data_IF_816561001933
#
_entry.id   IF_816561001933
#
_cell.length_a   1.000
_cell.length_b   1.000
_cell.length_c   1.000
_cell.angle_alpha   90.00
_cell.angle_beta   90.00
_cell.angle_gamma   90.00
#
_symmetry.space_group_name_H-M   'P 1'
#
loop_
_entity.id
_entity.type
_entity.pdbx_description
1 polymer ?
#
# COMPACT_ATOMS: atom_id res chain seq x y z
N UNK A 1 36.21 -101.15 -40.75
CA UNK A 1 37.15 -100.65 -39.44
C UNK A 1 36.54 -99.72 -38.61
N UNK A 2 36.01 -99.63 -37.90
CA UNK A 2 36.05 -100.26 -36.24
C UNK A 2 37.38 -99.15 -35.93
N UNK A 3 36.62 -97.82 -35.15
CA UNK A 3 37.02 -97.47 -33.62
C UNK A 3 35.70 -96.98 -33.09
N UNK A 4 35.25 -97.46 -31.81
CA UNK A 4 34.30 -97.27 -31.22
C UNK A 4 35.27 -96.14 -29.74
N UNK A 5 33.89 -95.13 -29.53
CA UNK A 5 33.67 -94.58 -28.34
C UNK A 5 34.65 -93.47 -27.28
N UNK A 6 34.43 -93.14 -26.45
CA UNK A 6 33.57 -93.51 -25.34
C UNK A 6 32.02 -91.76 -25.14
N UNK A 7 31.37 -91.87 -24.68
CA UNK A 7 30.58 -91.26 -24.69
C UNK A 7 30.53 -90.93 -22.33
N UNK A 8 30.89 -89.92 -21.92
CA UNK A 8 30.54 -89.17 -20.36
C UNK A 8 28.89 -88.83 -20.17
N UNK A 9 28.51 -89.46 -19.48
CA UNK A 9 27.17 -88.32 -18.96
C UNK A 9 27.96 -87.36 -17.50
N UNK A 10 27.23 -86.01 -18.14
CA UNK A 10 26.85 -85.32 -16.60
C UNK A 10 25.83 -84.93 -16.59
N UNK A 11 25.37 -84.48 -15.48
CA UNK A 11 24.20 -84.12 -14.90
C UNK A 11 23.27 -82.24 -14.79
N UNK A 12 21.82 -82.39 -14.52
CA UNK A 12 21.42 -80.95 -15.36
C UNK A 12 21.32 -79.87 -14.54
N UNK A 13 21.54 -78.88 -14.93
CA UNK A 13 22.21 -77.17 -14.41
C UNK A 13 20.55 -76.80 -14.54
N UNK A 14 19.65 -77.02 -14.00
CA UNK A 14 18.52 -75.56 -13.97
C UNK A 14 19.33 -74.07 -13.80
N UNK A 15 18.65 -73.65 -14.79
CA UNK A 15 19.41 -72.48 -15.58
C UNK A 15 17.98 -71.37 -15.24
N UNK A 16 18.24 -70.62 -14.19
CA UNK A 16 16.68 -70.15 -14.06
C UNK A 16 16.40 -68.31 -14.49
N UNK A 17 15.34 -68.88 -15.80
CA UNK A 17 15.54 -67.58 -16.46
C UNK A 17 15.44 -66.18 -15.40
N UNK A 18 16.26 -65.14 -15.33
CA UNK A 18 16.10 -63.87 -14.83
C UNK A 18 15.45 -62.82 -16.02
N UNK A 19 14.33 -62.37 -15.64
CA UNK A 19 13.49 -61.60 -16.48
C UNK A 19 14.18 -60.15 -15.92
N UNK A 20 15.39 -59.80 -16.82
CA UNK A 20 15.48 -58.43 -16.75
C UNK A 20 14.20 -57.61 -17.30
N UNK A 21 13.50 -56.91 -16.03
CA UNK A 21 13.06 -55.93 -15.88
C UNK A 21 13.61 -54.62 -15.82
N UNK A 22 13.64 -54.25 -17.32
CA UNK A 22 13.83 -52.92 -17.84
C UNK A 22 12.94 -51.82 -17.22
N UNK A 23 13.72 -51.15 -16.17
CA UNK A 23 13.11 -49.93 -15.46
C UNK A 23 13.48 -48.56 -16.47
N UNK A 24 12.98 -48.21 -17.26
CA UNK A 24 13.21 -47.30 -17.97
C UNK A 24 12.43 -46.30 -16.91
N UNK A 25 14.00 -45.56 -16.15
CA UNK A 25 13.34 -44.67 -15.38
C UNK A 25 13.24 -43.52 -16.26
N UNK A 26 11.79 -42.96 -15.95
CA UNK A 26 11.27 -41.35 -16.65
C UNK A 26 12.36 -40.16 -16.27
N UNK A 27 13.17 -40.07 -16.69
CA UNK A 27 13.53 -38.77 -16.59
C UNK A 27 12.81 -37.55 -16.75
N UNK A 28 12.50 -37.25 -15.31
CA UNK A 28 11.66 -36.28 -14.88
C UNK A 28 12.78 -35.11 -15.25
N UNK A 29 12.10 -34.20 -16.57
CA UNK A 29 12.51 -32.98 -16.69
C UNK A 29 12.66 -31.95 -15.72
N UNK A 30 13.93 -31.62 -15.20
CA UNK A 30 13.81 -30.53 -14.03
C UNK A 30 12.72 -29.70 -14.69
N UNK A 31 11.99 -29.20 -14.09
CA UNK A 31 11.27 -28.27 -13.82
C UNK A 31 11.98 -26.96 -13.86
N UNK A 32 12.33 -26.07 -14.61
CA UNK A 32 12.48 -24.77 -14.70
C UNK A 32 11.79 -23.86 -13.98
N UNK A 33 12.30 -23.25 -12.46
CA UNK A 33 12.00 -22.69 -11.60
C UNK A 33 11.36 -21.45 -12.51
N UNK A 34 10.29 -21.39 -11.95
CA UNK A 34 8.98 -20.30 -12.39
C UNK A 34 9.80 -18.91 -12.35
N UNK A 35 9.67 -18.10 -13.07
CA UNK A 35 10.32 -16.79 -12.79
C UNK A 35 9.46 -15.87 -11.60
N UNK A 36 9.71 -14.42 -11.72
CA UNK A 36 8.62 -13.92 -10.74
C UNK A 36 7.30 -13.70 -11.62
N UNK A 37 6.05 -13.40 -10.64
CA UNK A 37 4.79 -13.47 -11.15
C UNK A 37 5.31 -11.22 -11.67
N UNK A 38 4.43 -11.50 -13.34
CA UNK A 38 4.40 -10.20 -13.64
C UNK A 38 4.32 -8.85 -12.94
N UNK A 39 5.07 -8.18 -13.00
CA UNK A 39 4.66 -6.97 -12.20
C UNK A 39 4.65 -5.43 -13.41
N UNK A 40 3.48 -4.67 -13.22
CA UNK A 40 2.97 -3.51 -13.86
C UNK A 40 2.92 -2.40 -12.83
N UNK A 41 3.53 -1.52 -13.65
CA UNK A 41 3.57 0.36 -12.36
C UNK A 41 2.73 0.90 -13.60
N UNK A 42 1.55 1.56 -12.80
CA UNK A 42 0.71 2.38 -13.33
C UNK A 42 0.82 3.84 -12.23
N UNK A 43 0.82 4.78 -13.30
CA UNK A 43 0.79 6.17 -12.32
C UNK A 43 -0.40 7.22 -13.49
N UNK A 44 -1.11 7.54 -12.53
CA UNK A 44 -1.90 8.72 -13.20
C UNK A 44 -1.25 10.33 -13.77
N UNK A 45 0.07 10.68 -12.96
CA UNK A 45 1.23 11.64 -12.96
C UNK A 45 0.09 12.88 -13.66
N UNK A 46 -0.17 13.49 -12.57
CA UNK A 46 -0.49 15.08 -12.76
C UNK A 46 0.04 16.08 -12.07
N UNK A 47 -0.40 17.35 -12.05
CA UNK A 47 0.13 18.53 -11.49
C UNK A 47 -0.91 18.77 -10.39
N UNK A 48 -1.78 17.92 -9.90
CA UNK A 48 -2.32 17.69 -8.52
C UNK A 48 -2.25 16.52 -7.31
N UNK A 49 -0.84 15.91 -8.23
CA UNK A 49 -0.62 14.86 -6.86
C UNK A 49 1.13 14.83 -6.57
N UNK A 50 1.68 14.23 -6.08
CA UNK A 50 3.13 13.93 -5.74
C UNK A 50 3.57 13.83 -6.69
N UNK A 51 5.42 14.17 -6.97
CA UNK A 51 6.00 13.13 -8.02
C UNK A 51 5.80 11.72 -7.79
N UNK A 52 5.12 10.29 -8.90
CA UNK A 52 4.82 8.96 -8.80
C UNK A 52 5.89 8.46 -8.43
N UNK A 53 7.09 8.60 -7.75
CA UNK A 53 8.00 8.09 -7.50
C UNK A 53 8.34 8.44 -5.90
N UNK A 54 8.36 7.04 -5.39
CA UNK A 54 7.99 7.09 -4.01
C UNK A 54 8.89 5.79 -3.86
N UNK A 55 10.03 5.69 -2.58
CA UNK A 55 11.01 4.54 -2.11
C UNK A 55 10.26 3.57 -2.21
N UNK A 56 8.62 4.14 -1.90
CA UNK A 56 8.30 2.16 -1.80
C UNK A 56 8.22 1.32 -2.96
N UNK A 57 7.94 2.06 -4.30
CA UNK A 57 7.54 1.71 -5.79
C UNK A 57 8.94 1.30 -6.04
N UNK A 58 10.22 1.66 -5.30
CA UNK A 58 11.46 1.76 -5.98
C UNK A 58 11.35 0.12 -5.26
N UNK A 59 11.78 0.07 -3.71
CA UNK A 59 11.30 -0.82 -3.25
C UNK A 59 11.03 -2.50 -3.67
N UNK A 60 8.99 -2.25 -4.07
CA UNK A 60 8.59 -3.00 -4.95
C UNK A 60 9.54 -3.61 -6.06
N UNK A 61 9.59 -2.65 -6.70
CA UNK A 61 9.92 -3.30 -8.23
C UNK A 61 11.56 -3.88 -7.79
N UNK A 62 12.38 -3.52 -7.14
CA UNK A 62 13.64 -3.90 -6.65
C UNK A 62 13.51 -5.87 -6.35
N UNK A 63 12.60 -6.07 -5.71
CA UNK A 63 11.86 -7.18 -4.54
C UNK A 63 11.82 -7.58 -5.87
N UNK A 64 10.79 -7.46 -6.68
CA UNK A 64 10.44 -8.41 -7.53
C UNK A 64 11.69 -8.72 -8.83
N UNK A 65 13.10 -7.77 -9.02
CA UNK A 65 13.84 -7.82 -9.60
C UNK A 65 14.81 -9.06 -8.94
N UNK A 66 14.44 -8.86 -7.71
CA UNK A 66 15.36 -10.17 -7.32
C UNK A 66 14.97 -11.27 -6.93
N UNK A 67 13.81 -11.40 -7.39
CA UNK A 67 12.94 -13.13 -7.60
C UNK A 67 13.29 -13.45 -9.07
N UNK A 68 14.51 -12.89 -10.01
CA UNK A 68 14.80 -13.32 -11.00
C UNK A 68 15.69 -14.52 -10.83
N UNK A 69 15.18 -15.81 -12.17
CA UNK A 69 15.53 -16.85 -12.27
C UNK A 69 16.87 -16.65 -13.70
N UNK A 70 16.13 -16.40 -14.76
CA UNK A 70 16.63 -15.60 -16.38
C UNK A 70 17.05 -14.68 -16.69
N UNK A 71 17.64 -14.26 -17.21
CA UNK A 71 17.67 -12.78 -17.83
C UNK A 71 16.22 -12.31 -18.52
N UNK A 72 15.69 -11.34 -18.14
CA UNK A 72 14.47 -10.26 -18.46
C UNK A 72 13.43 -11.13 -17.44
N UNK A 73 13.49 -11.44 -16.35
CA UNK A 73 12.56 -11.28 -15.53
C UNK A 73 12.15 -10.71 -14.40
N UNK A 74 13.14 -9.87 -14.23
CA UNK A 74 13.03 -8.51 -13.90
C UNK A 74 12.42 -7.36 -14.68
N UNK A 75 11.72 -7.99 -15.70
CA UNK A 75 10.80 -6.45 -16.34
C UNK A 75 9.84 -6.10 -15.36
N UNK A 76 9.50 -4.95 -15.70
CA UNK A 76 8.44 -4.14 -15.10
C UNK A 76 7.89 -3.34 -16.24
N UNK A 77 6.54 -3.56 -16.55
CA UNK A 77 5.75 -2.93 -17.48
C UNK A 77 5.08 -1.32 -16.63
N UNK A 78 5.26 -0.75 -17.63
CA UNK A 78 4.95 1.01 -16.98
C UNK A 78 4.22 1.86 -17.68
N UNK A 79 3.06 1.50 -17.15
CA UNK A 79 1.98 2.58 -17.68
C UNK A 79 1.41 3.98 -16.92
N UNK A 80 1.63 4.79 -18.01
CA UNK A 80 1.18 6.39 -17.90
C UNK A 80 -0.52 6.57 -18.29
N UNK A 81 -1.35 7.37 -17.47
CA UNK A 81 -2.55 7.44 -17.69
C UNK A 81 -2.54 7.71 -19.13
N UNK A 82 -3.75 7.56 -19.54
CA UNK A 82 -4.25 8.39 -21.22
C UNK A 82 -2.88 8.01 -22.07
N UNK A 83 -1.82 7.73 -21.48
CA UNK A 83 -0.84 8.09 -22.91
C UNK A 83 -0.68 6.10 -23.46
N UNK A 84 -1.22 6.04 -24.59
CA UNK A 84 -1.04 4.35 -25.38
C UNK A 84 -0.21 3.81 -25.04
N UNK A 85 1.11 4.40 -25.03
CA UNK A 85 2.04 3.14 -25.18
C UNK A 85 2.45 2.43 -23.48
N UNK A 86 2.88 1.10 -23.35
CA UNK A 86 3.17 0.73 -22.56
C UNK A 86 4.99 0.80 -22.27
N UNK A 87 5.77 0.79 -21.87
CA UNK A 87 7.09 1.27 -21.36
C UNK A 87 7.64 -0.25 -20.55
N UNK A 88 8.78 -1.02 -21.42
CA UNK A 88 8.99 -2.03 -20.59
C UNK A 88 10.63 -1.29 -19.84
N UNK A 89 10.70 -1.48 -18.39
CA UNK A 89 12.23 -1.55 -18.12
C UNK A 89 12.72 -2.74 -17.41
N UNK A 90 13.75 -2.98 -18.04
CA UNK A 90 14.55 -4.30 -17.04
C UNK A 90 15.10 -4.32 -16.22
N UNK A 91 14.58 -4.54 -14.93
CA UNK A 91 15.80 -4.63 -13.90
C UNK A 91 16.60 -5.73 -13.57
N UNK A 92 16.61 -6.82 -14.43
CA UNK A 92 17.23 -8.03 -14.08
C UNK A 92 18.62 -7.77 -13.46
N UNK A 93 18.84 -8.22 -12.61
CA UNK A 93 20.19 -7.75 -12.41
C UNK A 93 21.61 -8.95 -12.59
N UNK A 94 21.90 -8.47 -13.55
CA UNK A 94 22.69 -9.13 -14.52
C UNK A 94 24.51 -9.11 -14.43
N UNK A 95 24.73 -10.19 -14.12
CA UNK A 95 26.30 -10.12 -14.00
C UNK A 95 26.91 -10.73 -15.65
N UNK A 96 27.81 -9.48 -16.02
CA UNK A 96 28.81 -9.85 -17.27
C UNK A 96 27.48 -9.83 -18.58
N UNK A 97 26.38 -9.00 -18.10
CA UNK A 97 25.45 -9.08 -19.10
C UNK A 97 24.59 -9.91 -19.71
N UNK A 98 25.04 -10.91 -19.22
CA UNK A 98 24.85 -12.49 -19.78
C UNK A 98 23.63 -13.03 -18.53
N UNK A 99 24.24 -13.17 -17.59
CA UNK A 99 23.94 -13.97 -16.30
C UNK A 99 23.25 -13.75 -15.43
N UNK A 100 21.97 -13.82 -14.47
CA UNK A 100 21.30 -13.28 -13.11
C UNK A 100 22.53 -13.14 -12.27
N UNK A 101 22.39 -12.26 -11.50
CA UNK A 101 23.66 -12.10 -10.12
C UNK A 101 23.03 -12.72 -9.23
N UNK A 102 23.79 -13.57 -8.73
CA UNK A 102 23.70 -14.75 -7.23
C UNK A 102 23.87 -14.40 -6.47
N UNK A 103 24.92 -13.17 -6.73
CA UNK A 103 25.12 -12.28 -5.05
C UNK A 103 23.90 -12.06 -4.82
N UNK A 104 23.20 -11.97 -3.66
CA UNK A 104 21.71 -11.20 -3.14
C UNK A 104 22.36 -9.70 -2.88
N UNK A 105 23.20 -9.32 -2.41
CA UNK A 105 23.61 -8.30 -1.86
C UNK A 105 24.13 -7.37 -3.37
N UNK A 106 24.87 -7.92 -4.22
CA UNK A 106 25.44 -7.50 -5.88
C UNK A 106 24.14 -7.52 -6.25
N UNK A 107 23.41 -8.17 -6.46
CA UNK A 107 21.96 -7.75 -7.07
C UNK A 107 20.89 -7.13 -6.81
N UNK A 108 20.75 -6.70 -5.52
CA UNK A 108 20.49 -5.43 -4.80
C UNK A 108 20.48 -4.09 -5.52
N UNK A 109 22.08 -4.07 -5.00
CA UNK A 109 22.69 -2.52 -5.98
C UNK A 109 22.38 -2.62 -7.51
N UNK A 110 22.61 -3.95 -8.07
CA UNK A 110 22.37 -3.52 -9.84
C UNK A 110 20.78 -3.18 -9.82
N UNK A 111 20.25 -4.18 -9.26
CA UNK A 111 18.71 -3.66 -9.16
C UNK A 111 18.06 -2.31 -8.88
N UNK A 112 19.08 -1.78 -7.80
CA UNK A 112 18.57 -0.24 -7.77
C UNK A 112 19.21 0.93 -8.41
N UNK A 113 20.18 0.10 -9.30
CA UNK A 113 20.93 1.56 -10.47
C UNK A 113 19.48 1.47 -11.53
N UNK A 114 19.21 0.08 -11.97
CA UNK A 114 17.81 -0.13 -12.63
C UNK A 114 16.81 0.47 -12.52
N UNK A 115 16.49 1.06 -11.27
CA UNK A 115 15.62 1.97 -10.76
C UNK A 115 15.21 2.97 -11.56
N UNK A 116 16.43 3.75 -11.58
CA UNK A 116 16.42 4.87 -12.37
C UNK A 116 15.97 5.37 -13.86
N UNK A 117 15.61 4.19 -14.44
CA UNK A 117 15.32 3.96 -15.67
C UNK A 117 13.88 3.86 -15.37
N UNK A 118 12.98 3.48 -14.29
CA UNK A 118 11.73 3.08 -13.71
C UNK A 118 11.39 4.79 -13.26
N UNK A 119 12.13 4.86 -12.76
CA UNK A 119 11.84 6.56 -12.65
C UNK A 119 11.35 7.86 -13.85
N UNK A 120 12.65 7.09 -14.24
CA UNK A 120 12.62 7.99 -15.99
C UNK A 120 11.38 7.23 -16.77
N UNK A 121 10.82 5.99 -16.86
CA UNK A 121 9.80 5.65 -17.27
C UNK A 121 8.12 6.57 -17.16
N UNK A 122 8.35 6.15 -15.33
CA UNK A 122 6.97 7.01 -14.66
C UNK A 122 6.87 9.03 -15.38
N UNK A 123 8.16 9.02 -15.28
CA UNK A 123 8.19 10.71 -15.19
C UNK A 123 8.22 11.23 -16.64
N UNK A 124 8.84 10.64 -17.85
CA UNK A 124 9.19 10.75 -19.12
C UNK A 124 7.59 10.42 -20.19
N UNK A 125 6.74 9.87 -19.86
CA UNK A 125 6.00 9.15 -20.56
C UNK A 125 4.62 10.27 -21.00
N UNK A 126 4.25 11.00 -19.37
CA UNK A 126 3.19 11.94 -19.12
C UNK A 126 2.05 11.53 -19.71
N UNK A 127 1.13 12.07 -18.87
CA UNK A 127 -0.36 11.88 -19.71
C UNK A 127 -0.16 12.39 -20.80
N UNK A 128 -1.77 11.62 -21.65
CA UNK A 128 -1.96 12.76 -22.61
C UNK A 128 -3.10 13.59 -22.72
N UNK A 129 -4.12 12.63 -22.03
CA UNK A 129 -5.50 13.79 -21.45
C UNK A 129 -5.23 14.87 -20.29
N UNK A 130 -5.68 15.51 -20.30
CA UNK A 130 -6.08 16.57 -18.92
C UNK A 130 -7.46 15.95 -17.50
N UNK A 131 -7.00 16.23 -16.77
CA UNK A 131 -7.82 15.28 -15.55
C UNK A 131 -6.92 14.15 -15.03
N UNK A 132 -7.70 14.06 -14.03
CA UNK A 132 -6.62 12.46 -13.05
C UNK A 132 -7.78 11.22 -13.42
N UNK A 133 -7.66 10.26 -14.22
CA UNK A 133 -8.18 9.11 -14.42
C UNK A 133 -7.62 8.20 -13.86
N UNK A 134 -7.87 7.55 -12.80
CA UNK A 134 -7.48 6.37 -12.34
C UNK A 134 -8.29 4.75 -12.76
N UNK A 135 -9.05 5.67 -12.70
CA UNK A 135 -10.23 4.16 -13.22
C UNK A 135 -9.68 3.46 -14.02
N UNK A 136 -9.68 4.23 -15.18
CA UNK A 136 -9.11 4.10 -16.75
C UNK A 136 -7.74 3.59 -16.82
N UNK A 137 -6.56 4.05 -15.84
CA UNK A 137 -5.77 3.91 -15.76
C UNK A 137 -5.17 2.04 -15.40
N UNK A 138 -6.16 1.93 -14.45
CA UNK A 138 -6.22 0.73 -13.79
C UNK A 138 -6.91 -0.22 -14.32
N UNK A 139 -7.93 0.10 -15.97
CA UNK A 139 -8.47 -0.57 -16.99
C UNK A 139 -7.15 -0.96 -17.71
N UNK A 140 -6.38 0.22 -17.97
CA UNK A 140 -4.87 -0.59 -19.06
C UNK A 140 -4.00 -1.46 -18.02
N UNK A 141 -3.88 -0.78 -17.01
CA UNK A 141 -2.86 -1.62 -15.88
C UNK A 141 -2.93 -3.26 -16.53
N UNK A 142 -3.99 -3.33 -15.87
CA UNK A 142 -4.72 -4.53 -16.19
C UNK A 142 -4.51 -5.34 -17.25
N UNK A 143 -4.49 -4.53 -18.53
CA UNK A 143 -4.85 -5.37 -19.79
C UNK A 143 -2.85 -5.70 -19.99
N UNK A 144 -2.29 -4.43 -19.40
CA UNK A 144 -0.76 -5.16 -19.53
C UNK A 144 0.27 -6.18 -18.19
N UNK A 145 -0.69 -6.47 -17.13
CA UNK A 145 -0.45 -7.62 -16.12
C UNK A 145 -0.95 -8.46 -16.73
N UNK A 146 -0.32 -9.66 -16.83
CA UNK A 146 -0.70 -10.99 -16.97
C UNK A 146 -1.51 -11.79 -15.75
N UNK A 147 -1.91 -12.75 -16.05
CA UNK A 147 -2.52 -13.45 -15.26
C UNK A 147 -1.52 -14.13 -13.09
N UNK A 148 -1.81 -13.59 -12.55
CA UNK A 148 -0.85 -14.06 -11.78
C UNK A 148 0.25 -13.26 -10.81
N UNK A 149 -0.17 -11.78 -12.12
CA UNK A 149 0.86 -10.40 -11.81
C UNK A 149 0.31 -9.38 -11.08
N UNK A 150 0.55 -8.41 -10.75
CA UNK A 150 0.70 -7.35 -9.29
C UNK A 150 0.87 -6.26 -10.01
N UNK A 151 -0.28 -5.39 -9.88
CA UNK A 151 -0.16 -3.88 -10.37
C UNK A 151 -0.16 -2.77 -9.35
N UNK A 152 0.78 -2.26 -9.46
CA UNK A 152 0.78 -1.51 -8.30
C UNK A 152 0.46 0.32 -9.39
N UNK A 153 -0.73 0.44 -8.38
CA UNK A 153 -1.31 2.17 -8.91
C UNK A 153 -0.76 3.25 -7.95
N UNK A 154 0.25 3.69 -8.30
CA UNK A 154 0.36 5.22 -7.96
C UNK A 154 -0.39 6.67 -8.38
N UNK A 155 -1.28 7.01 -7.69
CA UNK A 155 -2.31 7.74 -7.57
C UNK A 155 -2.83 8.40 -6.17
N UNK A 156 -3.36 9.45 -6.06
CA UNK A 156 -3.99 10.69 -5.11
C UNK A 156 -5.77 9.78 -5.00
N UNK A 157 -5.85 9.24 -6.20
CA UNK A 157 -7.25 8.66 -5.95
C UNK A 157 -8.18 9.44 -6.19
N UNK A 158 -7.81 10.91 -7.03
CA UNK A 158 -9.06 12.15 -6.65
C UNK A 158 -9.56 12.22 -8.27
N UNK A 159 -10.20 11.17 -8.47
CA UNK A 159 -10.55 10.70 -9.68
C UNK A 159 -11.33 12.44 -10.21
N UNK A 160 -11.14 12.85 -11.59
CA UNK A 160 -11.76 14.22 -12.20
C UNK A 160 -12.59 13.56 -13.15
N UNK A 161 -11.99 12.66 -14.30
CA UNK A 161 -12.51 11.83 -15.13
C UNK A 161 -14.08 11.22 -14.90
N UNK A 162 -15.05 11.25 -15.93
CA UNK A 162 -15.76 10.31 -15.84
C UNK A 162 -15.50 8.97 -16.19
N UNK A 163 -16.29 7.93 -15.82
CA UNK A 163 -18.00 7.84 -15.36
C UNK A 163 -17.45 8.12 -13.62
N UNK A 164 -15.93 8.61 -13.18
CA UNK A 164 -16.17 8.69 -11.98
C UNK A 164 -15.46 9.88 -11.15
N UNK A 165 -16.21 11.14 -12.09
CA UNK A 165 -15.64 12.02 -11.69
C UNK A 165 -16.06 12.81 -10.22
N UNK A 166 -15.37 12.85 -8.88
CA UNK A 166 -15.31 13.40 -7.76
C UNK A 166 -16.01 14.99 -7.50
N UNK A 167 -16.11 15.51 -8.75
CA UNK A 167 -16.69 17.50 -8.94
C UNK A 167 -17.89 17.43 -8.59
N UNK A 168 -18.31 16.09 -9.56
CA UNK A 168 -19.69 16.08 -9.79
C UNK A 168 -20.88 15.19 -9.07
N UNK A 169 -20.07 14.06 -7.92
CA UNK A 169 -19.93 13.23 -7.07
C UNK A 169 -20.11 13.49 -5.78
N UNK A 170 -19.34 14.83 -5.69
CA UNK A 170 -18.86 15.60 -3.77
C UNK A 170 -18.26 14.60 -3.32
N UNK A 171 -18.28 14.98 -2.11
CA UNK A 171 -17.51 14.22 -0.54
C UNK A 171 -18.67 13.33 -0.06
N UNK A 172 -19.84 13.49 0.17
CA UNK A 172 -20.82 13.54 0.68
C UNK A 172 -21.57 11.35 0.07
N UNK A 173 -20.84 10.71 -1.24
CA UNK A 173 -21.22 9.73 -1.76
C UNK A 173 -20.67 8.42 -0.58
N UNK A 174 -21.32 7.57 -0.53
CA UNK A 174 -21.06 6.16 -0.86
C UNK A 174 -20.51 5.09 -1.21
N UNK A 175 -19.20 5.04 -0.77
CA UNK A 175 -18.52 3.69 -2.06
C UNK A 175 -19.17 2.67 -2.26
N UNK A 176 -20.06 1.96 -1.30
CA UNK A 176 -20.48 0.74 -1.88
C UNK A 176 -22.06 1.02 -3.04
N UNK A 177 -22.18 2.16 -3.06
CA UNK A 177 -23.55 2.72 -3.59
C UNK A 177 -22.47 3.16 -5.11
N UNK A 178 -21.62 3.54 -5.31
CA UNK A 178 -20.95 4.33 -6.44
C UNK A 178 -20.22 2.71 -6.56
N UNK A 179 -20.02 1.78 -6.40
CA UNK A 179 -19.71 0.26 -7.04
C UNK A 179 -20.57 -0.19 -7.44
N UNK A 180 -21.93 -0.32 -6.94
CA UNK A 180 -23.02 -0.99 -7.29
C UNK A 180 -23.32 -0.13 -8.84
N UNK A 181 -22.95 1.26 -8.67
CA UNK A 181 -23.52 1.72 -10.25
C UNK A 181 -22.17 1.46 -11.27
N UNK A 182 -21.44 1.28 -10.76
CA UNK A 182 -20.37 1.09 -11.69
C UNK A 182 -20.40 -0.27 -12.04
N UNK A 183 -20.66 -1.23 -11.32
CA UNK A 183 -21.19 -2.87 -11.60
C UNK A 183 -22.35 -2.99 -12.48
N UNK A 184 -23.67 -2.41 -12.68
CA UNK A 184 -24.88 -2.12 -13.44
C UNK A 184 -24.08 -1.46 -14.49
N UNK A 185 -23.20 -0.53 -14.91
CA UNK A 185 -22.89 0.08 -15.92
C UNK A 185 -22.21 -0.59 -16.65
N UNK A 186 -21.25 -2.36 -15.98
CA UNK A 186 -20.24 -2.89 -16.36
C UNK A 186 -18.75 -2.00 -16.47
N UNK A 187 -18.84 -1.21 -15.55
CA UNK A 187 -17.18 -0.51 -15.78
C UNK A 187 -16.55 -0.39 -14.79
N UNK A 188 -16.63 -1.33 -13.83
CA UNK A 188 -15.46 -1.77 -12.60
C UNK A 188 -14.61 -2.73 -13.94
N UNK A 189 -13.45 -2.60 -13.69
CA UNK A 189 -12.30 -2.95 -14.09
C UNK A 189 -12.46 -4.86 -13.33
N UNK A 190 -11.99 -6.11 -14.74
CA UNK A 190 -11.50 -6.80 -14.00
C UNK A 190 -10.19 -7.48 -13.81
N UNK A 191 -9.93 -7.81 -12.50
CA UNK A 191 -8.70 -8.07 -12.06
C UNK A 191 -8.56 -9.43 -11.38
N UNK A 192 -9.67 -10.38 -12.03
CA UNK A 192 -9.20 -12.40 -11.50
C UNK A 192 -7.82 -12.44 -11.60
N UNK A 193 -7.96 -12.90 -10.79
CA UNK A 193 -6.36 -13.68 -10.73
C UNK A 193 -5.18 -12.53 -10.52
N UNK A 194 -5.49 -10.88 -10.53
CA UNK A 194 -4.18 -10.10 -10.17
C UNK A 194 -4.34 -9.58 -9.11
N UNK A 195 -2.95 -9.42 -8.95
CA UNK A 195 -2.99 -8.75 -7.38
C UNK A 195 -3.03 -7.01 -7.52
N UNK A 196 -3.33 -6.04 -6.36
CA UNK A 196 -3.12 -5.29 -6.67
C UNK A 196 -3.29 -3.97 -5.68
N UNK A 197 -1.92 -3.24 -6.13
CA UNK A 197 -1.61 -2.55 -4.60
C UNK A 197 -1.82 -1.01 -5.11
N UNK A 198 -2.49 -0.29 -4.50
CA UNK A 198 -2.16 1.25 -4.35
C UNK A 198 -1.40 2.30 -3.58
N UNK A 199 -0.68 2.79 -4.20
CA UNK A 199 0.01 3.76 -3.52
C UNK A 199 -0.30 5.35 -3.50
N UNK A 200 -0.26 6.12 -2.53
CA UNK A 200 -0.70 7.16 -2.41
C UNK A 200 -1.90 7.86 -2.30
N UNK A 201 -3.11 6.75 -1.78
CA UNK A 201 -4.74 7.34 -2.08
C UNK A 201 -4.62 8.10 -1.31
N UNK A 202 -5.49 9.38 -1.39
CA UNK A 202 -5.35 10.73 -0.45
C UNK A 202 -4.42 11.52 -0.28
N UNK A 203 -3.43 11.24 -1.08
CA UNK A 203 -2.41 12.36 -0.44
C UNK A 203 -2.44 13.21 -2.00
N UNK A 204 -2.76 14.24 -1.84
CA UNK A 204 -2.42 15.04 -3.04
C UNK A 204 -1.40 16.39 -2.36
N UNK A 205 -1.13 16.82 -3.85
CA UNK A 205 -0.52 17.85 -3.56
C UNK A 205 -0.34 18.92 -4.82
N UNK A 206 0.01 20.29 -5.30
CA UNK A 206 0.18 21.20 -5.95
C UNK A 206 -0.91 22.18 -5.74
N UNK A 207 -1.72 21.86 -7.43
CA UNK A 207 -3.49 22.31 -7.79
C UNK A 207 -4.00 22.18 -6.72
N UNK A 208 -4.04 20.84 -6.29
CA UNK A 208 -5.14 20.50 -5.49
C UNK A 208 -5.42 20.58 -3.78
N UNK A 209 -6.15 21.27 -3.54
CA UNK A 209 -6.17 21.29 -1.63
C UNK A 209 -5.88 20.34 -0.62
N UNK A 210 -5.33 20.30 -0.03
CA UNK A 210 -5.12 18.90 1.14
C UNK A 210 -6.10 18.39 1.45
N UNK A 211 -6.62 16.93 1.49
CA UNK A 211 -7.73 16.45 1.79
C UNK A 211 -7.69 16.91 2.99
N UNK A 212 -8.99 17.11 3.77
CA UNK A 212 -9.40 16.78 5.30
C UNK A 212 -9.39 15.27 5.35
N UNK A 213 -8.83 14.89 6.78
CA UNK A 213 -8.46 13.23 7.20
C UNK A 213 -10.16 12.67 6.74
N UNK A 214 -11.26 12.34 6.81
CA UNK A 214 -12.09 12.04 6.39
C UNK A 214 -12.73 11.84 4.82
N UNK A 215 -12.29 12.60 4.05
CA UNK A 215 -12.36 12.83 2.51
C UNK A 215 -10.81 11.86 2.05
N UNK A 216 -10.08 12.11 2.94
CA UNK A 216 -8.64 10.97 2.26
C UNK A 216 -9.15 9.75 2.53
N UNK A 217 -9.89 9.31 3.56
CA UNK A 217 -10.36 8.37 4.40
C UNK A 217 -11.57 7.69 2.98
N UNK A 218 -12.02 8.44 2.61
CA UNK A 218 -12.88 8.19 1.77
C UNK A 218 -12.76 7.94 0.79
N UNK A 219 -11.59 8.11 -0.27
CA UNK A 219 -11.29 7.94 -1.21
C UNK A 219 -10.43 6.78 -1.02
N UNK A 220 -9.72 6.42 -0.07
CA UNK A 220 -9.05 5.14 0.32
C UNK A 220 -10.35 4.22 0.38
N UNK A 221 -11.58 3.83 1.15
CA UNK A 221 -12.78 3.42 0.94
C UNK A 221 -13.14 2.62 -0.52
N UNK A 222 -13.26 4.18 -1.15
CA UNK A 222 -13.73 3.96 -2.54
C UNK A 222 -12.98 3.00 -3.56
N UNK A 223 -11.45 3.42 -3.59
CA UNK A 223 -10.86 2.93 -4.50
C UNK A 223 -10.33 1.18 -3.71
N UNK A 224 -10.51 1.18 -2.73
CA UNK A 224 -10.61 -0.16 -1.95
C UNK A 224 -11.84 -1.30 -2.38
N UNK A 225 -12.79 -0.19 -2.68
CA UNK A 225 -14.17 -1.13 -2.68
C UNK A 225 -14.35 -1.44 -4.56
N UNK A 226 -13.89 -0.56 -5.13
CA UNK A 226 -13.95 -0.56 -6.10
C UNK A 226 -12.72 -2.04 -6.81
N UNK A 227 -11.70 -2.23 -6.33
CA UNK A 227 -10.59 -3.07 -6.32
C UNK A 227 -11.57 -4.96 -5.76
N UNK A 228 -12.23 -4.70 -4.69
CA UNK A 228 -12.72 -5.81 -4.42
C UNK A 228 -14.02 -6.22 -4.88
N UNK A 229 -14.39 -4.98 -5.99
CA UNK A 229 -15.74 -5.33 -6.54
C UNK A 229 -15.01 -6.19 -8.41
N UNK A 230 -13.61 -5.36 -8.25
CA UNK A 230 -12.83 -6.21 -9.72
C UNK A 230 -12.28 -7.76 -9.34
N UNK A 231 -12.83 -8.47 -8.60
CA UNK A 231 -12.64 -9.56 -8.59
C UNK A 231 -10.61 -9.69 -8.16
N UNK A 232 -10.13 -9.08 -7.88
CA UNK A 232 -8.63 -9.02 -7.13
C UNK A 232 -7.98 -10.21 -6.66
N UNK A 233 -7.19 -11.01 -6.86
CA UNK A 233 -6.93 -11.63 -5.77
C UNK A 233 -6.34 -10.88 -4.37
N UNK A 234 -5.66 -10.04 -4.28
CA UNK A 234 -5.85 -8.97 -3.28
C UNK A 234 -5.93 -7.16 -3.85
N UNK A 235 -6.24 -6.93 -2.63
CA UNK A 235 -6.25 -5.22 -2.76
C UNK A 235 -5.79 -4.62 -1.56
N UNK A 236 -4.31 -4.10 -1.65
CA UNK A 236 -3.74 -3.72 -0.75
C UNK A 236 -3.38 -1.96 -0.96
N UNK A 237 -3.16 -1.09 0.43
CA UNK A 237 -3.19 0.34 0.14
C UNK A 237 -1.57 0.40 1.34
N UNK A 238 -1.01 1.05 0.45
CA UNK A 238 0.33 1.94 0.97
C UNK A 238 0.04 3.58 1.14
N UNK A 239 0.40 3.65 2.61
CA UNK A 239 -0.41 5.26 2.77
C UNK A 239 1.48 5.51 3.72
N UNK A 240 2.13 4.92 4.17
CA UNK A 240 2.95 5.02 5.15
C UNK A 240 4.26 5.53 4.68
N UNK A 241 4.48 5.86 2.77
CA UNK A 241 6.08 6.40 2.72
C UNK A 241 5.97 7.00 1.61
N UNK A 242 4.84 7.86 0.84
CA UNK A 242 4.75 8.46 -0.19
C UNK A 242 5.56 9.81 -0.02
N UNK A 243 6.98 10.21 -0.85
CA UNK A 243 7.60 11.12 -0.70
C UNK A 243 6.30 12.57 -1.37
N UNK A 244 6.35 13.31 -0.84
CA UNK A 244 5.55 15.14 -1.25
C UNK A 244 6.63 15.81 -2.13
N UNK A 245 7.04 14.93 -2.75
CA UNK A 245 7.83 16.07 -3.87
C UNK A 245 6.90 16.71 -4.90
N UNK A 246 7.19 17.43 -5.24
CA UNK A 246 6.34 18.52 -6.17
C UNK A 246 6.51 16.99 -7.36
N UNK A 247 5.02 17.23 -8.26
CA UNK A 247 4.72 16.53 -9.52
C UNK A 247 6.00 16.85 -10.93
N UNK A 248 6.44 15.56 -10.83
CA UNK A 248 6.84 15.42 -12.32
C UNK A 248 6.22 15.92 -13.50
N UNK A 249 4.72 16.00 -13.68
CA UNK A 249 4.02 16.12 -14.56
C UNK A 249 3.39 18.00 -14.49
N UNK A 250 2.78 18.43 -15.17
CA UNK A 250 2.48 19.37 -15.63
C UNK A 250 1.23 19.35 -16.46
N UNK A 251 0.76 17.94 -15.90
CA UNK A 251 -0.53 17.98 -17.06
C UNK A 251 -2.27 18.73 -15.72
N UNK A 252 -2.66 19.33 -16.46
CA UNK A 252 -4.02 19.94 -15.83
C UNK A 252 -4.92 19.16 -15.13
N UNK A 253 -5.27 19.36 -13.93
CA UNK A 253 -6.11 18.93 -13.02
C UNK A 253 -7.37 20.08 -12.91
N UNK A 254 -8.69 19.45 -12.89
CA UNK A 254 -9.66 20.27 -12.33
C UNK A 254 -9.66 20.32 -10.85
N UNK A 255 -9.62 20.91 -10.45
CA UNK A 255 -9.78 21.32 -8.49
C UNK A 255 -10.81 20.36 -8.02
N UNK A 256 -11.29 19.56 -7.45
CA UNK A 256 -11.68 19.04 -6.50
C UNK A 256 -12.15 19.55 -5.53
N UNK A 257 -13.28 20.57 -5.40
CA UNK A 257 -13.50 21.62 -4.47
C UNK A 257 -13.70 20.15 -3.20
N UNK A 258 -13.23 21.06 -2.12
CA UNK A 258 -13.01 20.03 -0.42
C UNK A 258 -13.62 21.34 0.28
N UNK A 259 -14.61 21.15 0.56
CA UNK A 259 -15.45 21.97 1.74
C UNK A 259 -14.43 21.85 3.09
N UNK A 260 -14.22 22.82 3.86
CA UNK A 260 -13.65 22.53 5.15
C UNK A 260 -14.83 21.86 5.77
N UNK A 261 -14.39 20.58 5.92
CA UNK A 261 -15.90 20.08 6.91
C UNK A 261 -16.46 20.64 8.35
N UNK A 262 -17.22 21.23 8.12
CA UNK A 262 -17.42 22.03 9.74
C UNK A 262 -17.35 20.61 10.73
N UNK A 263 -16.45 20.94 11.64
CA UNK A 263 -16.73 19.96 12.45
C UNK A 263 -17.94 19.91 13.20
N UNK A 264 -17.98 19.13 13.61
CA UNK A 264 -19.19 18.50 14.74
C UNK A 264 -18.49 18.73 15.80
N UNK A 265 -18.85 19.86 16.72
CA UNK A 265 -18.46 20.13 18.08
C UNK A 265 -18.43 18.54 19.05
N UNK A 266 -18.34 17.37 18.48
CA UNK A 266 -18.46 16.26 19.13
C UNK A 266 -18.26 15.40 18.36
N UNK A 267 -17.42 13.91 18.27
CA UNK A 267 -16.62 13.47 17.71
C UNK A 267 -15.22 13.02 18.18
N UNK A 268 -14.60 12.05 17.44
CA UNK A 268 -12.72 11.58 18.09
C UNK A 268 -12.46 11.26 16.92
N UNK A 269 -10.92 12.49 17.05
CA UNK A 269 -9.89 12.25 15.72
C UNK A 269 -9.04 11.60 15.92
N UNK A 270 -8.58 10.81 15.64
CA UNK A 270 -7.32 9.38 15.78
C UNK A 270 -6.33 9.96 15.13
N UNK A 271 -4.97 10.42 15.41
CA UNK A 271 -4.06 10.78 15.34
C UNK A 271 -2.42 9.79 15.38
N UNK A 272 -2.34 8.48 14.34
CA UNK A 272 -1.74 8.10 14.68
C UNK A 272 -0.08 8.27 14.88
N UNK A 273 0.77 7.58 15.73
CA UNK A 273 1.82 7.69 16.57
C UNK A 273 3.01 7.70 15.19
N UNK A 274 2.85 6.83 13.89
CA UNK A 274 4.07 6.56 13.53
C UNK A 274 4.14 7.70 12.95
N UNK A 275 3.37 8.72 12.24
CA UNK A 275 3.58 9.72 11.61
C UNK A 275 3.45 11.36 12.47
N UNK A 276 3.36 11.13 13.72
CA UNK A 276 3.41 12.14 14.55
C UNK A 276 4.28 12.46 15.38
N UNK A 277 4.83 11.43 15.61
CA UNK A 277 5.98 11.57 16.83
C UNK A 277 7.35 10.33 15.81
N UNK A 278 9.03 11.36 16.59
CA UNK A 278 9.36 10.27 16.59
C UNK A 278 9.60 8.96 17.00
N UNK A 279 9.91 7.99 16.46
CA UNK A 279 10.35 6.52 16.82
C UNK A 279 10.66 6.37 18.29
N UNK A 280 9.69 5.16 18.83
CA UNK A 280 9.97 5.34 20.61
C UNK A 280 9.72 6.91 21.55
N UNK A 281 9.60 7.83 21.13
CA UNK A 281 10.12 9.27 21.65
C UNK A 281 8.18 10.16 21.76
N UNK A 282 8.33 10.62 22.39
CA UNK A 282 7.36 12.23 22.68
C UNK A 282 7.72 13.17 21.67
N UNK A 283 8.25 13.33 21.32
CA UNK A 283 9.07 14.40 20.48
C UNK A 283 8.28 14.41 18.90
N UNK A 284 7.11 15.21 19.09
CA UNK A 284 6.63 15.67 17.53
C UNK A 284 7.37 15.65 15.96
N UNK A 285 6.99 14.63 15.31
CA UNK A 285 7.83 14.61 14.19
C UNK A 285 7.84 15.68 13.12
N UNK A 286 8.62 16.10 12.57
CA UNK A 286 8.77 17.81 12.00
C UNK A 286 7.36 17.56 10.86
N UNK A 287 6.35 16.78 10.65
CA UNK A 287 5.27 16.73 9.82
C UNK A 287 4.24 16.73 10.62
N UNK A 288 4.20 16.72 12.02
CA UNK A 288 3.16 16.61 12.91
C UNK A 288 2.13 17.15 12.83
N UNK A 289 2.68 18.92 12.56
CA UNK A 289 1.42 19.90 12.47
C UNK A 289 0.48 19.97 11.06
N UNK A 290 0.87 19.30 10.09
CA UNK A 290 -0.15 18.61 9.12
C UNK A 290 -1.07 17.84 9.34
N UNK A 291 -1.25 17.09 10.57
CA UNK A 291 -2.61 16.16 11.02
C UNK A 291 -2.87 16.94 12.17
N UNK A 292 -2.16 18.08 13.20
CA UNK A 292 -2.86 18.63 14.34
C UNK A 292 -3.39 19.80 13.68
N UNK A 293 -3.09 20.25 12.41
CA UNK A 293 -3.40 21.96 12.23
C UNK A 293 -4.93 22.08 11.96
N UNK A 294 -5.54 20.70 11.34
CA UNK A 294 -6.64 20.47 10.38
C UNK A 294 -7.81 20.58 11.59
N UNK A 295 -7.36 19.92 13.23
CA UNK A 295 -7.62 19.68 14.25
C UNK A 295 -7.76 20.78 15.04
N UNK A 296 -6.45 21.82 14.91
CA UNK A 296 -6.78 23.08 15.42
C UNK A 296 -7.76 23.78 15.18
N UNK A 297 -7.70 24.24 13.63
CA UNK A 297 -8.56 25.10 12.87
C UNK A 297 -9.70 24.99 13.33
N UNK A 298 -10.19 23.62 13.22
CA UNK A 298 -11.55 22.87 13.63
C UNK A 298 -12.13 22.78 14.68
N UNK A 299 -11.32 22.89 16.05
CA UNK A 299 -11.48 23.26 17.70
C UNK A 299 -12.08 24.94 17.50
N UNK A 300 -11.36 25.20 17.18
CA UNK A 300 -11.33 27.40 16.92
C UNK A 300 -12.77 27.52 16.63
N UNK A 301 -13.01 26.34 15.72
CA UNK A 301 -14.79 26.85 14.64
C UNK A 301 -15.78 26.23 16.12
N UNK A 302 -15.32 25.79 16.99
CA UNK A 302 -16.33 24.79 17.86
C UNK A 302 -16.70 25.97 18.76
N UNK A 303 -16.42 27.27 19.47
CA UNK A 303 -16.77 28.58 20.46
C UNK A 303 -16.46 27.79 21.67
N UNK A 304 -17.05 28.15 22.31
CA UNK A 304 -16.53 27.54 24.28
C UNK A 304 -17.69 26.55 24.81
N UNK A 305 -18.09 26.06 24.23
CA UNK A 305 -19.37 24.99 24.85
C UNK A 305 -18.83 23.99 24.78
N UNK A 306 -17.83 23.44 24.10
CA UNK A 306 -16.86 22.24 24.16
C UNK A 306 -15.69 21.76 25.43
N UNK A 307 -15.75 20.04 25.30
CA UNK A 307 -14.77 19.99 26.08
C UNK A 307 -13.76 18.81 25.07
N UNK A 308 -12.65 19.27 25.61
CA UNK A 308 -11.55 18.18 24.51
C UNK A 308 -11.23 17.11 25.17
N UNK A 309 -11.12 15.98 25.24
CA UNK A 309 -9.69 14.99 26.19
C UNK A 309 -8.83 14.79 25.05
N UNK A 310 -7.56 14.62 25.27
CA UNK A 310 -6.24 13.92 24.55
C UNK A 310 -6.16 12.69 24.95
N UNK A 311 -6.34 11.78 24.40
CA UNK A 311 -5.78 10.28 25.16
C UNK A 311 -5.12 9.91 24.38
N UNK A 312 -3.44 9.61 24.73
CA UNK A 312 -2.53 9.00 24.55
C UNK A 312 -2.60 6.90 24.69
N UNK A 313 -2.10 6.33 23.71
CA UNK A 313 -2.49 5.12 23.81
C UNK A 313 -1.00 4.51 23.39
N UNK A 314 -0.74 3.37 23.54
CA UNK A 314 0.58 2.57 23.05
C UNK A 314 -0.12 1.11 22.76
N UNK A 315 1.09 0.25 22.13
CA UNK A 315 0.85 -1.09 21.35
C UNK A 315 1.25 -1.84 22.76
N UNK A 316 0.33 -3.17 23.04
CA UNK A 316 0.88 -3.97 23.99
C UNK A 316 2.53 -4.58 23.67
N UNK A 317 2.88 -4.62 24.52
CA UNK A 317 4.78 -5.24 24.18
C UNK A 317 5.22 -6.40 25.62
N UNK A 318 5.14 -7.68 25.29
CA UNK A 318 5.14 -8.59 25.96
C UNK A 318 5.03 -8.44 27.28
N UNK A 319 6.12 -8.79 28.31
CA UNK A 319 6.19 -8.96 29.79
C UNK A 319 6.52 -7.57 30.41
N UNK A 320 6.09 -6.09 29.63
CA UNK A 320 7.02 -5.06 29.61
C UNK A 320 6.35 -4.34 30.24
N UNK A 321 6.78 -2.77 30.35
CA UNK A 321 5.99 -1.50 30.94
C UNK A 321 4.69 -1.48 30.06
N UNK A 322 3.56 -0.99 30.91
CA UNK A 322 2.40 -1.04 30.19
C UNK A 322 2.36 0.69 29.30
N UNK A 323 3.62 1.44 29.27
CA UNK A 323 3.30 2.13 28.23
C UNK A 323 2.87 3.74 28.75
N UNK A 324 2.20 3.46 30.07
CA UNK A 324 1.27 4.94 30.80
C UNK A 324 2.13 6.26 30.38
N UNK A 325 3.39 6.03 30.70
CA UNK A 325 4.46 7.38 31.39
C UNK A 325 4.77 8.05 29.72
N UNK A 326 5.06 6.89 28.43
CA UNK A 326 4.87 7.60 27.21
C UNK A 326 3.53 8.18 26.34
N UNK A 327 2.79 7.14 26.59
CA UNK A 327 1.70 7.28 25.83
C UNK A 327 1.31 8.87 27.09
N UNK A 328 1.07 9.35 28.17
CA UNK A 328 0.92 10.44 28.72
C UNK A 328 2.09 11.82 28.46
N UNK A 329 3.07 11.31 27.64
CA UNK A 329 4.01 12.73 27.06
C UNK A 329 3.64 13.01 26.11
N UNK A 330 3.35 11.64 25.29
CA UNK A 330 2.42 12.01 23.75
C UNK A 330 1.12 12.47 23.85
N UNK A 331 0.69 12.39 24.61
CA UNK A 331 -1.04 13.48 24.73
C UNK A 331 -0.53 14.96 24.74
N UNK A 332 0.54 15.33 26.03
CA UNK A 332 1.10 16.76 26.52
C UNK A 332 1.22 16.96 25.70
N UNK A 333 2.23 16.23 24.53
CA UNK A 333 3.32 17.18 23.01
C UNK A 333 2.07 17.43 22.51
N UNK A 334 1.11 16.84 22.14
CA UNK A 334 -0.35 16.83 21.40
C UNK A 334 -0.77 18.37 21.90
N UNK A 335 -1.30 17.92 23.15
CA UNK A 335 -1.90 19.41 23.99
C UNK A 335 -0.84 20.67 23.64
N UNK A 336 -0.11 20.76 23.96
CA UNK A 336 1.24 21.73 23.85
C UNK A 336 0.87 21.97 22.48
N UNK A 337 0.91 21.34 21.20
CA UNK A 337 1.61 21.58 19.74
C UNK A 337 -0.15 22.67 19.34
N UNK A 338 -1.57 21.71 19.62
CA UNK A 338 -2.45 22.18 19.86
C UNK A 338 -2.45 23.92 20.26
N UNK A 339 -2.75 23.75 21.35
CA UNK A 339 -2.52 25.45 22.34
C UNK A 339 -1.45 25.80 21.06
N UNK A 340 -0.30 25.86 20.61
CA UNK A 340 0.74 26.66 19.81
C UNK A 340 -0.04 26.89 18.36
N UNK A 341 -0.85 26.06 18.28
CA UNK A 341 -1.59 25.85 16.74
C UNK A 341 -3.25 26.97 16.44
N UNK A 342 -3.41 27.74 17.94
CA UNK A 342 -4.55 28.50 18.16
C UNK A 342 -5.33 27.52 19.20
N UNK A 343 -5.85 26.75 19.35
CA UNK A 343 -6.74 25.91 20.26
C UNK A 343 -6.52 26.70 21.43
N UNK A 344 -7.82 27.29 22.29
CA UNK A 344 -7.92 28.10 23.81
C UNK A 344 -7.48 26.86 24.41
N UNK A 345 -6.69 27.10 25.41
CA UNK A 345 -6.24 26.26 26.37
C UNK A 345 -7.40 25.89 27.29
N UNK A 346 -8.25 26.64 27.48
CA UNK A 346 -9.88 26.91 28.08
C UNK A 346 -10.88 25.40 27.44
N UNK A 347 -10.74 25.17 26.13
CA UNK A 347 -10.74 23.88 25.47
C UNK A 347 -10.69 22.61 26.12
N UNK A 348 -9.47 22.87 26.41
CA UNK A 348 -8.71 21.16 26.60
C UNK A 348 -8.99 20.94 28.25
N UNK A 349 -9.95 19.81 28.20
CA UNK A 349 -10.55 19.46 29.72
C UNK A 349 -9.67 18.10 30.34
N UNK A 350 -9.13 17.58 29.58
CA UNK A 350 -7.99 16.31 29.81
C UNK A 350 -7.07 16.00 29.08
N UNK A 351 -5.94 15.20 29.67
CA UNK A 351 -4.76 15.35 28.88
C UNK A 351 -4.22 13.56 29.55
N UNK A 352 -4.41 12.95 29.08
CA UNK A 352 -4.47 11.73 30.02
C UNK A 352 -3.38 10.15 28.86
N UNK A 353 -2.66 9.72 29.24
CA UNK A 353 -2.15 8.35 28.86
C UNK A 353 -2.79 7.35 29.48
N UNK A 354 -3.07 6.18 28.73
CA UNK A 354 -3.72 5.08 29.11
C UNK A 354 -2.86 3.83 28.92
N UNK A 355 -1.66 3.87 28.20
CA UNK A 355 -0.95 2.72 28.01
C UNK A 355 -1.43 1.67 26.98
N UNK A 356 -1.37 0.79 26.93
CA UNK A 356 -1.66 -0.35 25.87
C UNK A 356 -3.06 -0.68 26.50
N UNK A 357 -4.02 -0.24 27.91
CA UNK A 357 -5.17 -0.98 28.37
C UNK A 357 -6.13 -0.96 27.35
N UNK A 358 -6.25 0.50 27.25
CA UNK A 358 -7.50 0.52 25.86
C UNK A 358 -7.22 0.06 24.26
N UNK A 359 -6.62 -1.69 23.73
CA UNK A 359 -5.91 -1.74 22.93
C UNK A 359 -7.11 -1.36 21.49
N UNK A 360 -7.17 -0.85 20.33
CA UNK A 360 -8.30 -0.80 19.84
C UNK A 360 -8.06 -2.09 18.63
N UNK A 361 -7.19 -3.22 18.15
CA UNK A 361 -6.81 -4.74 18.14
C UNK A 361 -6.34 -5.16 18.95
N UNK A 362 -6.17 -6.45 19.23
CA UNK A 362 -5.52 -7.31 19.67
C UNK A 362 -4.03 -7.65 18.90
N UNK A 363 -3.17 -7.39 19.47
CA UNK A 363 -1.67 -7.14 18.90
C UNK A 363 -0.89 -8.03 19.24
N UNK A 364 -1.07 -9.06 20.19
CA UNK A 364 -0.65 -10.16 20.76
C UNK A 364 -1.17 -11.59 20.01
N UNK A 365 -2.05 -11.98 19.14
CA UNK A 365 -3.08 -12.89 19.03
C UNK A 365 -2.00 -14.09 19.06
N UNK A 366 -2.74 -15.21 19.89
CA UNK A 366 -1.41 -16.36 20.70
C UNK A 366 -0.65 -16.20 21.45
N UNK A 367 -0.42 -15.12 21.84
CA UNK A 367 0.65 -14.22 22.67
C UNK A 367 2.01 -13.80 21.79
N UNK A 368 1.85 -14.23 20.43
CA UNK A 368 2.86 -13.42 19.50
C UNK A 368 2.60 -11.94 19.75
N UNK A 369 3.79 -10.94 18.79
CA UNK A 369 4.14 -9.90 18.86
C UNK A 369 3.51 -9.70 17.31
N UNK A 370 2.57 -8.87 17.24
CA UNK A 370 2.29 -8.33 15.64
C UNK A 370 2.05 -7.27 15.43
N UNK A 371 3.43 -6.82 14.80
CA UNK A 371 3.76 -5.66 14.74
C UNK A 371 2.94 -4.70 13.85
N UNK A 372 2.12 -5.31 12.29
CA UNK A 372 1.06 -4.83 11.88
C UNK A 372 -0.19 -4.12 12.34
N UNK A 373 -0.59 -5.18 13.84
CA UNK A 373 -1.35 -4.95 14.87
C UNK A 373 -1.10 -3.88 15.66
N UNK A 374 0.41 -3.64 16.06
CA UNK A 374 0.68 -3.21 17.05
C UNK A 374 0.48 -1.55 16.48
N UNK A 375 1.37 -0.89 15.31
CA UNK A 375 0.75 0.06 14.57
C UNK A 375 -0.53 1.30 14.67
N UNK A 376 -1.68 0.19 14.96
CA UNK A 376 -2.99 0.50 14.98
C UNK A 376 -2.91 0.74 16.29
N UNK A 377 -2.69 0.19 17.47
CA UNK A 377 -3.03 0.50 19.23
C UNK A 377 -1.79 2.03 19.00
N UNK A 378 -0.95 1.85 18.76
CA UNK A 378 -0.52 3.04 18.78
C UNK A 378 -0.61 4.68 18.27
N UNK A 379 -1.24 5.34 19.35
CA UNK A 379 -2.08 6.22 18.38
C UNK A 379 -2.18 7.34 19.62
N UNK A 380 -2.81 9.07 19.52
CA UNK A 380 -3.66 10.01 20.19
C UNK A 380 -5.09 10.04 19.72
N UNK A 381 -5.79 9.68 20.50
CA UNK A 381 -7.21 10.26 20.25
C UNK A 381 -7.84 11.37 21.11
N UNK A 382 -8.06 12.68 20.14
CA UNK A 382 -8.78 13.52 20.57
C UNK A 382 -10.47 13.70 19.87
N UNK A 383 -10.86 13.80 21.90
CA UNK A 383 -12.46 13.37 21.54
C UNK A 383 -12.87 14.93 22.06
N UNK A 384 -14.23 15.26 21.14
CA UNK A 384 -14.62 16.71 21.48
C UNK A 384 -15.76 16.49 21.83
N UNK A 385 -16.83 16.72 23.06
CA UNK A 385 -17.61 16.46 23.47
C UNK A 385 -18.57 17.81 24.08
N UNK A 386 -19.45 17.90 23.69
CA UNK A 386 -20.52 19.79 24.06
C UNK A 386 -20.04 19.60 25.59
N UNK A 387 -19.86 20.87 26.00
CA UNK A 387 -20.19 20.87 27.74
C UNK A 387 -21.56 20.61 27.80
N UNK A 388 -21.91 19.65 28.84
CA UNK A 388 -23.25 19.35 29.34
C UNK A 388 -23.73 21.32 30.39
N UNK A 389 -24.40 21.64 29.75
CA UNK A 389 -25.03 23.04 30.18
C UNK A 389 -26.01 22.39 31.32
N UNK A 390 -26.54 23.16 32.19
CA UNK A 390 -27.52 22.94 33.26
C UNK A 390 -28.65 22.22 32.61
N UNK A 391 -28.59 21.08 33.87
CA UNK A 391 -30.02 20.29 32.83
C UNK A 391 -31.17 21.12 32.95
N UNK A 392 -32.19 21.27 31.91
CA UNK A 392 -33.26 21.71 32.36
C UNK A 392 -34.39 20.63 32.91
N UNK A 393 -34.34 20.74 34.43
CA UNK A 393 -35.17 20.26 35.06
C UNK A 393 -36.86 20.57 34.72
#
# INVERSE_FOLDING_TARGET
>A
MTRHSPVPRTAPLLSALAVCALAVGTLTACGSVPGPAPLTVAVTGSMAEPAPWAPVVEDIAVRHALDAVDPGDGKVSVVVSTNPRVTEVDLTPLRDAREVEQDRAAAGEKARAGAAGLRRAMTEGRPAADGLDLLGTYRRALRATPDGGTVVLVSSGVQTADPLDLRTLGWTFDPATVVRDLKNRSLVPDATGRHVEFVGLGIVLGTQPELPLPAARRITALWRAVCAASGAASCTVRDDDVPRLPSASQRPVPVVPVGATPTSCKGTYVVPASVTFTADDARLAPGADRYLRPVADSLERCGTDVVVTITGHTARVGAGASGFALSGRRARAVSERLVRLGVSPALIGSVEGVGSTRPRVDNMPGGVFAERLARQNRRVEITVTPKEGPGRS
#
